data_IF_130461189611
#
_entry.id   IF_130461189611
#
_cell.length_a   1.000
_cell.length_b   1.000
_cell.length_c   1.000
_cell.angle_alpha   90.00
_cell.angle_beta   90.00
_cell.angle_gamma   90.00
#
_symmetry.space_group_name_H-M   'P 1'
#
loop_
_entity.id
_entity.type
_entity.pdbx_description
1 polymer ?
#
# COMPACT_ATOMS: atom_id res chain seq x y z
N UNK A 1 -36.30 -37.79 -5.02
CA UNK A 1 -35.31 -38.22 -3.41
C UNK A 1 -34.06 -38.57 -3.74
N UNK A 2 -33.36 -37.77 -4.32
CA UNK A 2 -31.70 -38.17 -4.14
C UNK A 2 -31.03 -38.54 -3.03
N UNK A 3 -30.69 -39.39 -2.42
CA UNK A 3 -29.73 -39.80 -1.48
C UNK A 3 -28.65 -38.89 -1.19
N UNK A 4 -28.39 -38.37 -0.44
CA UNK A 4 -27.14 -37.82 -0.01
C UNK A 4 -26.03 -38.22 -0.43
N UNK A 5 -25.16 -37.54 -1.19
CA UNK A 5 -23.82 -37.78 -1.69
C UNK A 5 -23.22 -38.79 -0.26
N UNK A 6 -22.57 -39.52 -0.56
CA UNK A 6 -22.21 -40.77 0.91
C UNK A 6 -20.80 -40.72 1.10
N UNK A 7 -20.09 -39.78 -0.37
CA UNK A 7 -18.90 -39.85 -0.57
C UNK A 7 -17.97 -38.64 0.08
N UNK A 8 -18.67 -37.86 0.31
CA UNK A 8 -18.09 -36.22 1.01
C UNK A 8 -18.63 -35.89 2.47
N UNK A 9 -18.81 -36.82 3.33
CA UNK A 9 -18.94 -36.53 4.56
C UNK A 9 -17.38 -36.82 5.13
N UNK A 10 -17.35 -36.54 6.34
CA UNK A 10 -16.01 -37.15 7.23
C UNK A 10 -16.75 -37.06 8.18
N UNK A 11 -17.18 -37.95 9.58
CA UNK A 11 -17.23 -38.04 10.60
C UNK A 11 -16.12 -37.47 11.54
N UNK A 12 -16.56 -37.39 12.67
CA UNK A 12 -16.13 -36.27 13.88
C UNK A 12 -14.31 -37.07 14.34
N UNK A 13 -14.93 -38.47 14.19
CA UNK A 13 -13.73 -39.75 15.10
C UNK A 13 -12.86 -39.89 13.59
N UNK A 14 -12.90 -39.61 12.72
CA UNK A 14 -12.28 -39.83 11.20
C UNK A 14 -11.60 -38.33 11.14
N UNK A 15 -12.26 -37.59 11.44
CA UNK A 15 -11.55 -36.06 11.45
C UNK A 15 -10.06 -36.18 12.32
N UNK A 16 -10.61 -36.54 13.59
CA UNK A 16 -9.96 -36.33 14.63
C UNK A 16 -8.53 -37.52 14.36
N UNK A 17 -8.91 -38.19 13.75
CA UNK A 17 -8.00 -39.30 13.44
C UNK A 17 -6.70 -38.15 12.32
N UNK A 18 -7.39 -37.59 11.02
CA UNK A 18 -6.94 -36.84 10.19
C UNK A 18 -5.98 -36.06 10.91
N UNK A 19 -6.33 -35.46 11.91
CA UNK A 19 -5.89 -33.84 12.61
C UNK A 19 -4.38 -34.53 13.32
N UNK A 20 -4.98 -35.82 13.79
CA UNK A 20 -3.39 -36.77 14.16
C UNK A 20 -2.51 -36.77 13.55
N UNK A 21 -2.69 -37.45 12.05
CA UNK A 21 -1.77 -37.83 10.97
C UNK A 21 -0.96 -36.68 10.61
N UNK A 22 0.43 -37.29 9.66
CA UNK A 22 0.85 -36.43 9.27
C UNK A 22 0.81 -36.00 7.50
N UNK A 23 -1.11 -35.95 7.02
CA UNK A 23 -0.90 -35.66 5.95
C UNK A 23 -1.65 -34.25 6.06
N UNK A 24 -0.98 -33.93 4.71
CA UNK A 24 -1.40 -32.00 5.03
C UNK A 24 -3.50 -32.18 4.84
N UNK A 25 -3.85 -31.62 5.59
CA UNK A 25 -5.23 -31.55 5.46
C UNK A 25 -5.54 -29.63 5.96
N UNK A 26 -6.20 -29.08 5.23
CA UNK A 26 -6.91 -27.85 5.13
C UNK A 26 -8.41 -28.00 6.35
N UNK A 27 -8.75 -27.74 7.17
CA UNK A 27 -9.84 -27.26 7.82
C UNK A 27 -10.27 -25.76 8.33
N UNK A 28 -11.29 -25.55 7.13
CA UNK A 28 -12.08 -24.43 7.46
C UNK A 28 -14.06 -24.35 7.98
N UNK A 29 -13.52 -23.38 9.20
CA UNK A 29 -14.88 -23.20 9.63
C UNK A 29 -15.08 -22.24 8.78
N UNK A 30 -16.57 -22.08 7.87
CA UNK A 30 -17.54 -21.45 7.53
C UNK A 30 -18.83 -20.61 8.41
N UNK A 31 -19.06 -20.69 9.56
CA UNK A 31 -20.20 -20.44 10.47
C UNK A 31 -19.72 -18.76 10.81
N UNK A 32 -20.37 -18.45 11.32
CA UNK A 32 -20.14 -16.44 11.73
C UNK A 32 -19.20 -16.29 12.22
N UNK A 33 -17.93 -15.45 12.43
CA UNK A 33 -17.22 -15.24 12.92
C UNK A 33 -16.99 -15.29 14.01
N UNK A 34 -18.16 -14.38 14.83
CA UNK A 34 -18.52 -14.39 16.56
C UNK A 34 -18.43 -16.01 16.78
N UNK A 35 -19.09 -16.82 16.25
CA UNK A 35 -19.37 -17.92 17.00
C UNK A 35 -17.95 -19.16 16.71
N UNK A 36 -17.51 -18.93 15.63
CA UNK A 36 -15.96 -19.08 15.64
C UNK A 36 -15.10 -18.80 16.49
N UNK A 37 -14.98 -17.51 16.79
CA UNK A 37 -14.05 -17.02 17.84
C UNK A 37 -14.36 -17.48 19.17
N UNK A 38 -15.67 -17.64 19.52
CA UNK A 38 -16.43 -18.88 20.78
C UNK A 38 -15.73 -19.89 20.79
N UNK A 39 -16.00 -20.46 19.76
CA UNK A 39 -14.96 -21.74 19.85
C UNK A 39 -14.84 -22.59 18.38
N UNK A 40 -14.58 -23.09 17.95
CA UNK A 40 -13.67 -23.85 17.04
C UNK A 40 -13.30 -25.19 17.02
N UNK A 41 -13.15 -25.78 16.50
CA UNK A 41 -12.31 -27.03 16.49
C UNK A 41 -10.54 -26.69 16.13
N UNK A 42 -9.67 -27.62 17.12
CA UNK A 42 -8.42 -26.79 17.09
C UNK A 42 -7.89 -27.51 15.58
N UNK A 43 -6.98 -26.71 15.18
CA UNK A 43 -6.68 -25.75 13.86
C UNK A 43 -7.44 -25.82 12.85
N UNK A 44 -9.15 -25.36 12.83
CA UNK A 44 -9.67 -24.93 12.08
C UNK A 44 -9.75 -23.03 11.62
N UNK A 45 -9.47 -23.13 10.64
CA UNK A 45 -9.63 -21.69 10.17
C UNK A 45 -10.76 -21.41 9.51
N UNK A 46 -11.06 -20.05 10.37
CA UNK A 46 -12.57 -19.10 9.95
C UNK A 46 -12.29 -18.64 8.44
N UNK A 47 -13.30 -18.94 7.37
CA UNK A 47 -13.17 -18.60 6.55
C UNK A 47 -14.63 -18.05 5.72
N UNK A 48 -14.76 -17.25 4.53
CA UNK A 48 -15.61 -16.29 4.63
C UNK A 48 -15.63 -16.88 2.44
N UNK A 49 -16.80 -17.86 1.98
CA UNK A 49 -17.02 -18.20 0.60
C UNK A 49 -18.19 -17.02 0.05
N UNK A 50 -17.37 -15.82 -0.20
CA UNK A 50 -18.33 -15.09 -1.52
C UNK A 50 -17.70 -15.15 -2.79
N UNK A 51 -19.33 -14.78 -3.50
CA UNK A 51 -18.68 -14.85 -5.65
C UNK A 51 -17.46 -14.65 -6.15
N UNK A 52 -16.72 -13.31 -5.63
CA UNK A 52 -15.63 -12.99 -5.82
C UNK A 52 -14.59 -14.24 -5.55
N UNK A 53 -14.47 -14.46 -4.23
CA UNK A 53 -13.76 -15.27 -3.54
C UNK A 53 -13.79 -16.89 -4.28
N UNK A 54 -14.72 -16.85 -4.73
CA UNK A 54 -15.10 -18.62 -5.19
C UNK A 54 -14.42 -18.59 -6.58
N UNK A 55 -13.91 -17.74 -7.48
CA UNK A 55 -13.33 -18.17 -8.53
C UNK A 55 -11.63 -18.05 -8.46
N UNK A 56 -11.58 -17.09 -7.47
CA UNK A 56 -9.39 -16.91 -7.60
C UNK A 56 -9.07 -17.42 -6.74
N UNK A 57 -9.57 -18.27 -5.61
CA UNK A 57 -8.98 -18.66 -4.67
C UNK A 57 -9.05 -20.51 -4.65
N UNK A 58 -9.75 -20.25 -5.28
CA UNK A 58 -10.32 -22.29 -5.75
C UNK A 58 -9.06 -22.86 -6.87
N UNK A 59 -8.82 -21.79 -7.59
CA UNK A 59 -7.48 -22.17 -8.41
C UNK A 59 -6.35 -22.40 -7.75
N UNK A 60 -6.07 -21.76 -6.57
CA UNK A 60 -4.81 -21.53 -5.41
C UNK A 60 -4.52 -22.72 -4.90
N UNK A 61 -5.59 -23.70 -4.41
CA UNK A 61 -6.01 -24.76 -3.18
C UNK A 61 -4.83 -25.94 -4.06
N UNK A 62 -3.89 -26.17 -3.94
CA UNK A 62 -3.58 -27.82 -4.50
C UNK A 62 -4.70 -28.45 -3.93
N UNK A 63 -4.47 -29.18 -5.52
CA UNK A 63 -5.49 -30.12 -6.00
C UNK A 63 -5.56 -31.93 -5.13
N UNK A 64 -3.82 -31.71 -4.25
CA UNK A 64 -3.53 -33.21 -3.81
C UNK A 64 -3.91 -32.70 -2.02
N UNK A 65 -4.63 -31.97 -1.64
CA UNK A 65 -4.78 -31.42 -0.14
C UNK A 65 -6.25 -31.77 -0.11
N UNK A 66 -6.29 -32.73 1.48
CA UNK A 66 -7.36 -32.97 1.56
C UNK A 66 -8.37 -31.52 2.76
N UNK A 67 -9.69 -30.98 2.49
CA UNK A 67 -9.97 -30.09 2.83
C UNK A 67 -11.55 -30.87 3.46
N UNK A 68 -11.30 -29.72 4.91
CA UNK A 68 -12.82 -30.41 5.68
C UNK A 68 -13.38 -29.36 5.76
N UNK A 69 -14.87 -28.89 5.70
CA UNK A 69 -15.46 -27.52 5.60
C UNK A 69 -16.22 -27.95 7.09
N UNK A 70 -16.43 -26.81 7.57
CA UNK A 70 -17.10 -27.03 9.14
C UNK A 70 -18.27 -25.84 9.17
N UNK A 71 -19.65 -26.06 9.12
CA UNK A 71 -20.75 -25.36 9.53
C UNK A 71 -21.46 -25.48 10.35
N UNK A 72 -22.75 -24.48 10.18
CA UNK A 72 -23.71 -24.76 11.37
C UNK A 72 -24.80 -24.16 10.68
N UNK A 73 -25.96 -24.80 10.25
CA UNK A 73 -25.91 -26.23 9.74
C UNK A 73 -24.82 -26.17 8.71
N UNK A 74 -24.93 -28.09 8.60
CA UNK A 74 -24.05 -28.91 8.05
C UNK A 74 -24.52 -28.49 6.45
N UNK A 75 -25.47 -27.72 6.12
CA UNK A 75 -25.68 -27.77 4.41
C UNK A 75 -24.83 -26.91 3.80
N UNK A 76 -24.52 -25.98 4.68
CA UNK A 76 -23.46 -25.06 3.85
C UNK A 76 -22.05 -25.71 3.48
N UNK A 77 -22.08 -25.97 4.44
CA UNK A 77 -20.42 -26.74 4.30
C UNK A 77 -20.65 -28.03 2.73
N UNK A 78 -21.59 -28.96 2.83
CA UNK A 78 -22.00 -29.93 1.79
C UNK A 78 -21.99 -28.94 0.73
N UNK A 79 -22.65 -27.71 0.71
CA UNK A 79 -22.91 -26.93 -0.74
C UNK A 79 -21.37 -26.36 -0.83
N UNK A 80 -20.53 -25.62 0.00
CA UNK A 80 -19.40 -25.39 -0.37
C UNK A 80 -18.27 -26.45 -1.17
N UNK A 81 -18.35 -28.06 -0.32
CA UNK A 81 -17.62 -29.01 -0.44
C UNK A 81 -17.69 -29.30 -1.94
N UNK A 82 -19.03 -29.80 -2.15
CA UNK A 82 -19.74 -29.92 -3.80
C UNK A 82 -19.36 -28.81 -4.73
N UNK A 83 -19.13 -28.11 -4.33
CA UNK A 83 -18.68 -26.93 -5.46
C UNK A 83 -17.20 -27.42 -5.20
N UNK A 84 -16.13 -27.09 -4.09
CA UNK A 84 -15.17 -27.14 -3.84
C UNK A 84 -14.06 -28.69 -5.47
N UNK A 85 -14.98 -29.63 -5.13
CA UNK A 85 -14.76 -31.41 -5.40
C UNK A 85 -15.30 -31.19 -7.05
N UNK A 86 -16.38 -29.72 -7.97
CA UNK A 86 -16.51 -29.86 -9.17
C UNK A 86 -15.14 -28.88 -10.01
N UNK A 87 -14.33 -28.59 -8.90
CA UNK A 87 -13.20 -27.25 -9.54
C UNK A 87 -11.85 -28.24 -9.33
N UNK A 88 -12.28 -29.71 -8.92
CA UNK A 88 -11.30 -30.87 -9.04
C UNK A 88 -10.39 -30.76 -7.52
N UNK A 89 -11.01 -30.06 -6.34
CA UNK A 89 -10.16 -30.26 -4.89
C UNK A 89 -10.85 -31.65 -4.07
N UNK A 90 -10.18 -32.40 -3.49
CA UNK A 90 -10.49 -32.93 -2.72
C UNK A 90 -11.31 -32.83 -0.92
N UNK A 91 -12.29 -32.29 -1.45
CA UNK A 91 -13.23 -31.51 -0.58
C UNK A 91 -14.37 -32.24 0.02
N UNK A 92 -14.57 -32.30 2.10
CA UNK A 92 -15.40 -32.83 2.69
C UNK A 92 -16.16 -32.11 3.35
N UNK A 93 -16.86 -32.36 4.30
CA UNK A 93 -18.06 -32.01 5.23
C UNK A 93 -18.24 -32.62 6.37
N UNK A 94 -17.63 -32.16 7.13
CA UNK A 94 -18.43 -32.30 8.68
C UNK A 94 -19.25 -32.80 8.79
N UNK A 95 -19.84 -34.19 9.17
CA UNK A 95 -21.08 -34.45 9.45
C UNK A 95 -21.87 -34.05 10.96
N UNK A 96 -23.12 -33.43 10.47
CA UNK A 96 -23.86 -33.24 11.71
C UNK A 96 -23.08 -32.03 12.31
N UNK A 97 -21.92 -31.02 11.26
CA UNK A 97 -22.09 -29.78 11.29
C UNK A 97 -20.93 -29.10 12.49
N UNK A 98 -20.67 -28.65 12.88
CA UNK A 98 -19.85 -28.09 13.90
C UNK A 98 -20.19 -28.75 15.61
N UNK A 99 -21.92 -28.75 15.39
CA UNK A 99 -22.25 -29.30 16.86
C UNK A 99 -21.84 -30.66 17.17
N UNK A 100 -21.32 -31.95 15.70
CA UNK A 100 -21.25 -33.13 16.20
C UNK A 100 -19.73 -33.81 16.53
N UNK A 101 -18.63 -32.63 16.64
CA UNK A 101 -17.33 -32.37 17.13
C UNK A 101 -17.34 -32.71 18.34
N UNK A 102 -16.53 -33.75 18.67
CA UNK A 102 -16.29 -34.33 20.51
C UNK A 102 -14.99 -34.54 20.68
N UNK A 103 -14.17 -33.42 19.53
CA UNK A 103 -12.77 -33.35 19.55
C UNK A 103 -12.42 -31.91 20.02
N UNK A 104 -10.94 -31.98 20.30
CA UNK A 104 -10.53 -31.11 20.90
C UNK A 104 -10.65 -29.44 20.47
N UNK A 105 -11.39 -28.69 21.00
CA UNK A 105 -11.73 -26.77 20.83
C UNK A 105 -10.76 -26.09 21.18
N UNK A 106 -10.97 -24.90 20.48
CA UNK A 106 -10.22 -23.68 20.68
C UNK A 106 -11.08 -22.62 20.87
N UNK A 107 -10.63 -21.40 21.38
CA UNK A 107 -11.09 -20.70 21.47
C UNK A 107 -10.30 -18.64 21.29
N UNK A 108 -11.23 -17.75 20.39
CA UNK A 108 -10.56 -16.68 19.88
C UNK A 108 -10.23 -16.46 18.55
N UNK A 109 -9.72 -15.74 17.86
CA UNK A 109 -9.20 -15.69 15.93
C UNK A 109 -8.16 -16.68 15.96
N UNK A 110 -8.48 -17.33 15.04
CA UNK A 110 -7.11 -17.94 14.40
C UNK A 110 -6.12 -17.34 13.54
N UNK A 111 -4.66 -17.73 14.25
CA UNK A 111 -3.68 -16.97 13.51
C UNK A 111 -3.36 -15.73 14.62
N UNK A 112 -1.86 -15.40 15.11
CA UNK A 112 -1.19 -14.29 15.80
C UNK A 112 -1.51 -12.82 14.09
N UNK A 113 -1.61 -11.92 14.54
CA UNK A 113 -1.94 -11.28 13.41
C UNK A 113 -0.89 -10.09 14.00
N UNK A 114 -0.70 -9.00 12.84
CA UNK A 114 0.39 -7.87 13.08
C UNK A 114 -0.66 -6.77 12.18
N UNK A 115 -0.26 -5.65 12.67
CA UNK A 115 -0.93 -4.38 12.28
C UNK A 115 0.63 -3.73 10.94
N UNK A 116 0.03 -3.59 10.05
CA UNK A 116 0.90 -2.71 8.97
C UNK A 116 1.76 -1.61 10.34
N UNK A 117 1.60 -0.99 11.13
CA UNK A 117 2.20 -0.04 12.09
C UNK A 117 3.23 -0.87 12.78
N UNK A 118 2.47 -2.09 13.34
CA UNK A 118 3.65 -2.82 14.52
C UNK A 118 4.64 -3.30 13.28
N UNK A 119 4.28 -3.69 12.27
CA UNK A 119 5.42 -4.56 11.18
C UNK A 119 6.26 -3.19 10.58
N UNK A 120 5.94 -2.21 10.72
CA UNK A 120 6.65 -1.31 10.27
C UNK A 120 8.01 -0.62 11.45
N UNK A 121 7.77 -1.15 12.68
CA UNK A 121 8.68 -1.32 14.07
C UNK A 121 9.41 -2.20 14.15
N UNK A 122 9.07 -3.53 13.52
CA UNK A 122 9.59 -4.16 13.43
C UNK A 122 10.14 -5.79 12.15
N UNK A 123 10.42 -4.30 11.44
CA UNK A 123 10.73 -4.69 9.97
C UNK A 123 11.85 -5.47 10.06
N UNK A 124 13.15 -4.81 10.90
CA UNK A 124 14.23 -5.92 10.85
C UNK A 124 14.27 -7.13 11.61
N UNK A 125 13.74 -6.96 12.41
CA UNK A 125 13.41 -8.84 13.03
C UNK A 125 12.69 -9.56 13.19
N UNK A 126 11.68 -9.38 11.66
CA UNK A 126 11.16 -10.37 11.49
C UNK A 126 11.14 -11.09 10.26
N UNK A 127 10.85 -12.72 9.90
CA UNK A 127 11.14 -12.89 8.41
C UNK A 127 9.68 -12.87 7.88
N UNK A 128 9.99 -11.98 6.92
CA UNK A 128 8.61 -11.62 6.33
C UNK A 128 8.49 -12.95 4.73
N UNK A 129 7.70 -13.40 4.74
CA UNK A 129 7.03 -14.59 3.55
C UNK A 129 6.08 -14.22 3.05
N UNK A 130 6.23 -14.01 2.03
CA UNK A 130 5.28 -13.82 0.75
C UNK A 130 5.09 -14.78 -0.02
N UNK A 131 3.92 -14.97 0.33
CA UNK A 131 2.91 -16.11 -0.44
C UNK A 131 2.21 -15.94 -1.36
N UNK A 132 2.72 -14.90 -2.11
CA UNK A 132 1.64 -14.39 -3.35
C UNK A 132 2.35 -15.67 -4.59
N UNK A 133 2.32 -15.36 -6.01
CA UNK A 133 2.73 -16.19 -6.91
C UNK A 133 4.22 -15.35 -7.62
N UNK A 134 5.54 -15.86 -8.02
CA UNK A 134 6.12 -15.18 -8.38
C UNK A 134 5.84 -14.39 -9.22
N UNK A 135 4.98 -13.95 -10.24
CA UNK A 135 4.84 -13.04 -10.58
C UNK A 135 4.40 -11.42 -9.93
N UNK A 136 3.48 -11.71 -9.18
CA UNK A 136 2.74 -10.42 -8.13
C UNK A 136 3.94 -10.16 -7.46
N UNK A 137 5.01 -11.03 -6.96
CA UNK A 137 6.32 -10.79 -5.98
C UNK A 137 6.92 -9.89 -6.44
N UNK A 138 7.34 -10.57 -8.29
CA UNK A 138 8.38 -9.55 -8.53
C UNK A 138 7.83 -7.95 -9.21
N UNK A 139 6.11 -8.02 -9.51
CA UNK A 139 5.71 -6.39 -9.67
C UNK A 139 5.67 -5.43 -8.27
N UNK A 140 6.13 -5.94 -6.78
CA UNK A 140 6.05 -5.34 -5.72
C UNK A 140 5.88 -6.49 -4.66
N UNK A 141 7.16 -5.73 -4.06
CA UNK A 141 7.41 -6.63 -2.36
C UNK A 141 7.87 -5.37 -1.61
N UNK A 142 7.60 -6.15 -0.08
CA UNK A 142 8.26 -5.24 0.78
C UNK A 142 9.78 -5.50 1.08
N UNK A 143 10.52 -4.70 0.70
CA UNK A 143 11.82 -5.11 0.74
C UNK A 143 12.55 -5.85 1.84
N UNK A 144 13.24 -6.93 1.36
CA UNK A 144 13.65 -8.25 2.58
C UNK A 144 12.82 -9.04 2.65
N UNK A 145 11.71 -9.24 2.09
CA UNK A 145 10.69 -10.16 2.29
C UNK A 145 11.35 -10.93 1.11
N UNK A 146 11.24 -12.64 1.21
CA UNK A 146 11.05 -14.09 0.83
C UNK A 146 10.04 -14.33 0.35
N UNK A 147 9.75 -14.56 -1.14
CA UNK A 147 8.84 -15.21 -1.79
C UNK A 147 9.17 -16.92 -1.36
N UNK A 148 8.10 -17.59 -0.85
CA UNK A 148 7.54 -18.69 -1.40
C UNK A 148 5.81 -18.98 -1.88
N UNK A 149 5.62 -19.42 -2.68
CA UNK A 149 4.08 -19.25 -2.94
C UNK A 149 3.40 -20.43 -1.98
N UNK A 150 2.46 -20.10 -1.83
CA UNK A 150 1.35 -20.84 -1.55
C UNK A 150 1.47 -22.20 -1.32
N UNK A 151 1.37 -22.61 -2.38
CA UNK A 151 1.22 -24.26 -3.25
C UNK A 151 2.46 -25.16 -2.98
N UNK A 152 3.51 -24.10 -2.86
CA UNK A 152 5.00 -24.91 -1.78
C UNK A 152 4.86 -24.93 -0.88
N UNK A 153 3.96 -24.41 -0.06
CA UNK A 153 4.38 -24.40 1.81
C UNK A 153 3.49 -26.07 2.00
N UNK A 154 3.26 -26.60 1.22
CA UNK A 154 2.78 -27.83 1.64
C UNK A 154 4.08 -29.22 0.87
N UNK A 155 4.84 -28.56 0.47
CA UNK A 155 6.05 -29.44 0.23
C UNK A 155 7.03 -29.66 1.46
N UNK A 156 7.58 -30.64 2.04
CA UNK A 156 7.92 -30.59 3.38
C UNK A 156 9.78 -30.23 3.58
N UNK A 157 9.93 -30.46 2.07
CA UNK A 157 11.75 -29.92 2.15
C UNK A 157 11.53 -28.40 1.77
N UNK A 158 10.32 -27.83 1.55
CA UNK A 158 10.49 -26.09 1.13
C UNK A 158 9.92 -25.73 2.52
N UNK A 159 9.08 -26.15 3.70
CA UNK A 159 9.17 -25.66 5.04
C UNK A 159 10.38 -25.73 5.82
N UNK A 160 11.21 -26.76 5.72
CA UNK A 160 12.32 -27.34 6.29
C UNK A 160 13.12 -25.47 6.18
N UNK A 161 13.12 -25.37 5.04
CA UNK A 161 13.93 -23.98 4.86
C UNK A 161 13.39 -22.74 5.16
N UNK A 162 12.51 -22.85 6.03
CA UNK A 162 12.00 -21.21 7.01
C UNK A 162 12.33 -21.36 8.20
N UNK A 163 12.84 -20.22 8.68
CA UNK A 163 13.71 -20.41 9.62
C UNK A 163 13.00 -20.48 11.07
N UNK A 164 13.34 -21.39 11.96
CA UNK A 164 12.47 -21.73 12.89
C UNK A 164 13.32 -20.81 14.15
N UNK A 165 13.77 -19.76 13.99
CA UNK A 165 14.50 -19.13 15.48
C UNK A 165 13.94 -17.76 14.98
N UNK A 166 12.90 -17.38 13.77
CA UNK A 166 12.53 -16.06 13.55
C UNK A 166 10.98 -16.28 13.60
N UNK A 167 10.44 -14.74 14.48
CA UNK A 167 9.16 -14.71 14.15
C UNK A 167 8.83 -14.53 12.94
N UNK A 168 7.93 -15.26 11.92
CA UNK A 168 7.50 -15.44 10.63
C UNK A 168 6.27 -14.34 10.88
N UNK A 169 5.98 -13.68 9.19
CA UNK A 169 5.04 -12.72 9.03
C UNK A 169 5.17 -13.04 7.96
N UNK A 170 3.45 -13.86 7.34
CA UNK A 170 2.65 -14.14 6.27
C UNK A 170 2.59 -12.99 5.72
N UNK A 171 2.57 -12.35 4.07
CA UNK A 171 2.07 -11.79 3.45
C UNK A 171 1.39 -12.41 2.33
N UNK A 172 0.08 -11.63 2.52
CA UNK A 172 -0.37 -11.46 0.40
C UNK A 172 -1.47 -10.09 0.18
N UNK A 173 -1.66 -9.89 -0.59
CA UNK A 173 -2.81 -8.79 -0.93
C UNK A 173 -3.58 -8.22 -0.16
N UNK A 174 -4.41 -9.03 0.31
CA UNK A 174 -5.30 -8.90 1.20
C UNK A 174 -5.43 -9.38 2.75
N UNK A 175 -4.44 -10.68 2.69
CA UNK A 175 -4.46 -11.00 4.07
C UNK A 175 -4.76 -12.70 4.06
N UNK A 176 -5.64 -13.25 2.83
CA UNK A 176 -6.70 -14.34 2.91
C UNK A 176 -5.56 -15.49 2.42
N UNK A 177 -4.76 -15.67 1.30
CA UNK A 177 -4.12 -16.17 1.61
C UNK A 177 -2.76 -16.85 2.44
N UNK A 178 -2.60 -15.51 2.87
CA UNK A 178 -1.46 -15.41 4.45
C UNK A 178 -2.00 -16.30 5.83
N UNK A 179 -3.07 -16.30 5.85
CA UNK A 179 -3.82 -17.26 6.55
C UNK A 179 -3.82 -18.27 6.25
N UNK A 180 -4.07 -19.17 5.08
CA UNK A 180 -3.97 -20.49 4.79
C UNK A 180 -2.32 -20.53 4.99
N UNK A 181 -1.51 -19.95 4.32
CA UNK A 181 0.51 -20.17 5.07
C UNK A 181 0.36 -20.68 6.31
N UNK A 182 -0.09 -19.36 7.18
CA UNK A 182 0.11 -19.51 8.71
C UNK A 182 -0.41 -20.72 8.78
N UNK A 183 -1.28 -21.43 8.30
CA UNK A 183 -1.98 -22.64 9.12
C UNK A 183 -1.13 -23.76 8.23
N UNK A 184 -0.87 -23.79 7.04
CA UNK A 184 0.35 -25.00 6.70
C UNK A 184 1.44 -24.93 7.88
N UNK A 185 1.98 -23.54 7.72
CA UNK A 185 3.43 -23.58 8.77
C UNK A 185 3.21 -24.19 10.10
N UNK A 186 1.97 -23.47 11.05
CA UNK A 186 1.59 -24.34 12.48
C UNK A 186 1.78 -25.74 12.30
N UNK A 187 0.85 -26.14 11.44
CA UNK A 187 1.22 -28.20 11.44
C UNK A 187 2.38 -28.26 10.91
N UNK A 188 3.72 -27.39 10.44
CA UNK A 188 5.14 -27.85 10.34
C UNK A 188 5.45 -27.61 11.74
N UNK A 189 4.49 -26.73 12.93
CA UNK A 189 5.07 -26.27 14.20
C UNK A 189 6.24 -25.39 14.02
N UNK A 190 5.84 -24.38 13.04
CA UNK A 190 6.09 -22.96 12.75
C UNK A 190 4.99 -21.83 13.66
N UNK A 191 5.57 -21.16 14.65
CA UNK A 191 4.64 -20.01 14.52
C UNK A 191 4.59 -18.83 13.53
N UNK A 192 3.82 -18.02 13.36
CA UNK A 192 3.52 -16.85 12.35
C UNK A 192 2.76 -16.19 13.06
N UNK A 193 2.40 -14.80 12.46
CA UNK A 193 1.92 -13.88 12.52
C UNK A 193 1.16 -13.30 10.58
N UNK A 194 -0.01 -13.18 10.95
CA UNK A 194 -0.71 -12.92 9.40
C UNK A 194 -0.63 -11.40 9.38
N UNK A 195 0.07 -10.65 8.16
CA UNK A 195 -0.38 -9.19 8.29
C UNK A 195 -1.71 -8.93 8.18
N UNK A 196 -2.29 -8.00 9.41
CA UNK A 196 -3.81 -7.71 8.54
C UNK A 196 -3.81 -6.85 7.32
N UNK A 197 -4.91 -6.66 6.65
CA UNK A 197 -5.23 -6.01 5.08
C UNK A 197 -3.89 -6.51 4.26
N UNK A 198 -3.19 -7.35 4.70
CA UNK A 198 -2.09 -7.56 3.57
C UNK A 198 -1.20 -6.56 3.53
N UNK A 199 -0.99 -6.49 1.44
CA UNK A 199 -0.18 -5.22 1.25
C UNK A 199 -0.75 -4.28 0.91
N UNK A 200 -2.19 -4.26 0.65
CA UNK A 200 -2.60 -3.12 0.46
C UNK A 200 -3.27 -2.40 2.00
N UNK A 201 -3.14 -2.87 3.32
CA UNK A 201 -2.62 -2.42 4.43
C UNK A 201 -1.71 -1.62 5.10
N UNK A 202 -0.88 -2.69 4.10
CA UNK A 202 0.92 -1.84 4.14
C UNK A 202 1.21 -0.55 3.83
N UNK A 203 0.72 -0.50 2.35
CA UNK A 203 0.57 0.61 1.71
C UNK A 203 -0.15 1.83 2.84
N UNK A 204 -0.64 1.71 3.32
CA UNK A 204 -1.28 2.43 4.25
C UNK A 204 -1.04 3.17 5.30
N UNK A 205 0.10 2.25 5.49
CA UNK A 205 1.72 2.93 6.56
C UNK A 205 2.12 4.22 6.42
N UNK A 206 1.91 5.29 6.89
CA UNK A 206 2.31 6.76 7.43
C UNK A 206 3.14 6.73 8.59
N UNK A 207 4.64 7.14 8.30
CA UNK A 207 5.89 7.46 9.25
C UNK A 207 5.93 9.13 9.10
N UNK A 208 5.93 9.50 10.17
CA UNK A 208 6.26 11.48 10.63
C UNK A 208 7.24 11.24 10.69
N UNK A 209 8.37 11.86 10.61
CA UNK A 209 9.56 12.47 10.50
C UNK A 209 9.65 13.79 10.79
N UNK A 210 10.10 14.36 12.00
CA UNK A 210 10.71 16.00 11.89
C UNK A 210 11.88 16.04 11.01
N UNK A 211 11.77 17.38 10.06
CA UNK A 211 12.96 17.38 9.27
C UNK A 211 14.06 18.32 9.79
N UNK A 212 12.74 19.72 10.29
CA UNK A 212 13.58 21.20 9.98
C UNK A 212 12.47 21.39 11.29
N UNK A 213 13.21 21.65 12.57
CA UNK A 213 12.61 22.38 13.59
C UNK A 213 12.72 23.90 13.89
N UNK A 214 13.84 24.60 13.44
CA UNK A 214 13.59 26.24 13.84
C UNK A 214 14.47 26.98 12.20
N UNK A 215 14.13 27.95 12.11
CA UNK A 215 12.82 28.99 12.86
C UNK A 215 11.26 28.14 12.44
N UNK A 216 10.96 27.33 11.84
CA UNK A 216 10.09 26.73 10.91
C UNK A 216 10.08 25.22 11.56
N UNK A 217 8.97 24.32 11.69
CA UNK A 217 9.23 23.08 11.59
C UNK A 217 8.49 22.53 10.22
N UNK A 218 9.29 21.29 9.40
CA UNK A 218 9.06 20.99 8.24
C UNK A 218 8.76 19.24 9.16
N UNK A 219 7.67 18.53 8.95
CA UNK A 219 7.23 17.45 9.34
C UNK A 219 7.20 16.96 8.01
N UNK A 220 7.62 15.91 7.54
CA UNK A 220 7.48 14.80 6.65
C UNK A 220 6.44 13.23 7.21
N UNK A 221 5.69 13.07 6.25
CA UNK A 221 4.97 12.12 6.73
C UNK A 221 5.29 10.90 5.27
N UNK A 222 5.63 10.20 5.78
CA UNK A 222 6.10 9.42 5.06
C UNK A 222 5.12 7.22 4.56
N UNK A 223 5.11 7.65 3.04
CA UNK A 223 4.20 6.37 2.75
C UNK A 223 4.78 5.19 2.75
N UNK A 224 5.45 4.56 3.84
CA UNK A 224 6.36 3.42 4.13
C UNK A 224 6.18 2.40 2.85
N UNK A 225 5.26 2.42 2.86
CA UNK A 225 5.06 0.56 1.36
C UNK A 225 5.03 1.51 -0.49
N UNK A 226 4.85 2.70 -0.17
CA UNK A 226 4.94 3.21 -1.26
C UNK A 226 5.90 4.42 -1.91
N UNK A 227 6.67 4.81 -1.01
CA UNK A 227 7.61 6.21 -1.24
C UNK A 227 6.98 7.70 -1.04
N UNK A 228 5.65 7.21 -0.90
CA UNK A 228 4.99 8.66 -1.55
C UNK A 228 5.49 9.62 -0.06
N UNK A 229 5.59 11.10 -0.63
CA UNK A 229 5.97 11.45 0.13
C UNK A 229 5.20 12.67 0.80
N UNK A 230 4.89 13.32 1.85
CA UNK A 230 3.71 14.64 2.37
C UNK A 230 4.64 15.52 3.23
N UNK A 231 4.22 17.17 3.54
CA UNK A 231 4.84 17.73 4.49
C UNK A 231 3.78 18.80 4.71
N UNK A 232 4.20 18.78 6.11
CA UNK A 232 3.51 19.49 6.94
C UNK A 232 4.44 20.92 7.22
N UNK A 233 4.29 21.81 7.41
CA UNK A 233 4.55 22.95 7.12
C UNK A 233 4.25 23.92 8.39
N UNK A 234 4.88 24.17 9.89
CA UNK A 234 4.48 24.87 10.64
C UNK A 234 4.90 25.98 10.96
N UNK A 235 4.47 27.14 10.95
CA UNK A 235 4.87 28.49 11.82
C UNK A 235 3.96 29.23 12.18
N UNK A 236 4.46 29.66 13.84
CA UNK A 236 3.65 29.97 14.95
C UNK A 236 2.00 29.68 14.82
N UNK A 237 2.16 28.20 15.41
CA UNK A 237 1.10 27.67 15.11
C UNK A 237 -0.19 26.89 14.53
N UNK A 238 0.75 27.59 13.11
CA UNK A 238 -0.61 27.59 12.26
C UNK A 238 0.42 26.85 11.01
N UNK A 239 -0.46 25.63 10.37
CA UNK A 239 0.33 24.73 9.79
C UNK A 239 -0.25 24.71 8.34
N UNK A 240 0.35 24.38 7.32
CA UNK A 240 0.19 23.85 5.86
C UNK A 240 0.26 22.41 5.66
N UNK A 241 -0.13 21.78 4.98
CA UNK A 241 -0.32 20.52 3.84
C UNK A 241 0.12 20.70 2.72
N UNK A 242 1.19 19.33 2.43
CA UNK A 242 1.32 19.68 0.96
C UNK A 242 1.23 18.09 0.58
N UNK A 243 0.80 17.77 -0.67
CA UNK A 243 0.21 16.40 -1.08
C UNK A 243 -0.07 15.30 0.14
N UNK A 244 -1.15 15.83 0.96
CA UNK A 244 -1.63 14.96 2.09
C UNK A 244 -1.95 13.41 1.21
N UNK A 245 -1.72 12.28 2.04
CA UNK A 245 -2.06 10.96 1.87
C UNK A 245 -3.20 10.65 2.88
N UNK A 246 -3.57 9.26 1.80
CA UNK A 246 -4.45 8.61 2.87
C UNK A 246 -4.07 7.37 3.70
N UNK A 247 -4.57 7.37 5.20
CA UNK A 247 -5.33 8.02 5.87
C UNK A 247 -5.30 9.39 6.66
N UNK A 248 -6.20 10.03 5.91
CA UNK A 248 -6.21 11.76 6.30
C UNK A 248 -5.88 11.80 7.85
N UNK A 249 -6.64 11.44 8.64
CA UNK A 249 -6.31 10.84 10.30
C UNK A 249 -5.26 11.07 10.91
N UNK A 250 -4.23 10.70 10.53
CA UNK A 250 -2.83 10.74 10.43
C UNK A 250 -2.17 12.33 10.75
N UNK A 251 -3.09 13.17 9.82
CA UNK A 251 -2.60 14.56 10.03
C UNK A 251 -3.10 15.07 11.32
N UNK A 252 -4.23 14.64 11.62
CA UNK A 252 -4.70 15.69 12.70
C UNK A 252 -4.26 14.38 14.11
N UNK A 253 -4.17 13.68 14.03
CA UNK A 253 -3.22 13.22 15.48
C UNK A 253 -1.64 14.34 15.66
N UNK A 254 -1.29 14.42 14.36
CA UNK A 254 0.11 14.55 14.57
C UNK A 254 -0.09 16.26 14.52
N UNK A 255 -1.24 17.00 13.84
CA UNK A 255 -1.67 18.15 14.35
C UNK A 255 -2.10 18.51 15.84
N UNK A 256 -2.66 17.64 16.62
CA UNK A 256 -2.84 17.53 18.11
C UNK A 256 -1.88 17.19 18.40
N UNK A 257 -0.81 16.02 18.35
CA UNK A 257 -0.01 15.51 19.13
C UNK A 257 1.02 16.85 19.51
N UNK A 258 1.44 17.72 18.25
CA UNK A 258 2.09 18.70 18.02
C UNK A 258 1.83 20.15 18.66
N UNK A 259 0.97 20.34 18.71
CA UNK A 259 0.12 21.94 19.16
C UNK A 259 0.09 22.85 18.15
N UNK A 260 -0.26 22.66 16.65
CA UNK A 260 -0.34 23.13 15.51
C UNK A 260 -2.06 23.39 15.13
N UNK A 261 -2.55 24.29 13.87
CA UNK A 261 -3.87 24.32 13.57
C UNK A 261 -3.36 23.92 11.80
N UNK A 262 -3.68 22.63 11.10
CA UNK A 262 -3.69 22.83 9.93
C UNK A 262 -4.65 24.08 9.05
N UNK A 263 -4.12 25.19 8.36
CA UNK A 263 -5.42 26.09 8.12
C UNK A 263 -5.60 26.33 6.47
N UNK A 264 -4.06 25.34 5.88
CA UNK A 264 -4.07 25.37 4.05
C UNK A 264 -3.82 23.66 4.13
N UNK A 265 -4.05 23.38 2.74
CA UNK A 265 -3.62 22.09 1.53
C UNK A 265 -3.34 22.45 0.47
N UNK A 266 -2.45 21.91 0.08
CA UNK A 266 -2.16 21.95 -1.62
C UNK A 266 -2.24 20.49 -1.98
N UNK A 267 -2.28 20.74 -3.26
CA UNK A 267 -1.36 19.43 -4.05
C UNK A 267 -0.86 20.28 -5.05
N UNK A 268 0.17 19.73 -5.38
CA UNK A 268 1.45 19.53 -6.10
C UNK A 268 0.69 19.42 -7.76
N UNK A 269 0.26 18.91 -7.86
CA UNK A 269 -0.69 18.23 -8.91
C UNK A 269 -1.81 17.30 -8.70
N UNK A 270 -2.37 16.65 -9.86
CA UNK A 270 -3.05 15.69 -10.06
C UNK A 270 -2.34 14.37 -10.54
N UNK A 271 -2.29 14.14 -8.96
CA UNK A 271 -1.66 12.96 -8.85
C UNK A 271 -2.09 11.38 -9.45
N UNK A 272 -1.37 10.46 -9.75
CA UNK A 272 -2.44 9.44 -10.46
C UNK A 272 -1.46 8.00 -10.07
N UNK A 273 -0.68 8.24 -8.77
CA UNK A 273 -0.45 6.66 -8.00
C UNK A 273 -0.84 6.53 -6.84
N UNK A 274 -1.42 7.82 -6.09
CA UNK A 274 -2.22 7.31 -4.90
C UNK A 274 -4.08 8.70 -4.78
N UNK A 275 -4.84 8.17 -3.92
CA UNK A 275 -5.79 9.72 -3.95
C UNK A 275 -5.15 10.43 -2.81
N UNK A 276 -5.60 11.76 -3.21
CA UNK A 276 -4.99 13.24 -2.64
C UNK A 276 -6.12 12.80 -1.37
N UNK A 277 -5.86 12.79 -0.07
CA UNK A 277 -6.37 13.00 0.83
C UNK A 277 -6.71 14.62 1.30
N UNK A 278 -6.42 15.50 0.20
CA UNK A 278 -6.69 16.88 0.26
C UNK A 278 -8.15 17.26 0.71
N UNK A 279 -9.25 16.83 0.01
CA UNK A 279 -10.49 16.89 0.11
C UNK A 279 -11.35 16.58 1.42
N UNK A 280 -10.97 15.31 2.08
CA UNK A 280 -11.06 14.99 3.76
C UNK A 280 -10.32 15.19 4.66
N UNK A 281 -9.06 15.97 4.41
CA UNK A 281 -8.58 16.57 5.53
C UNK A 281 -9.21 18.85 5.62
N UNK A 282 -9.46 18.64 4.50
CA UNK A 282 -10.13 20.63 4.34
C UNK A 282 -11.45 20.15 5.12
N UNK A 283 -12.20 19.18 5.02
CA UNK A 283 -13.59 18.67 5.43
C UNK A 283 -13.88 18.62 6.80
N UNK A 284 -12.44 17.96 7.42
CA UNK A 284 -12.27 17.88 8.54
C UNK A 284 -11.67 19.16 9.37
N UNK A 285 -11.02 19.57 8.99
CA UNK A 285 -10.21 20.73 9.75
C UNK A 285 -11.15 22.27 9.57
N UNK A 286 -11.59 22.38 8.12
CA UNK A 286 -12.28 23.73 7.93
C UNK A 286 -11.03 24.61 7.24
N UNK A 287 -10.11 23.75 6.95
CA UNK A 287 -8.67 24.40 6.04
C UNK A 287 -9.28 25.02 4.89
N UNK A 288 -8.65 25.55 4.01
CA UNK A 288 -8.66 26.66 2.72
C UNK A 288 -7.84 25.32 1.62
N UNK A 289 -8.37 24.87 0.36
CA UNK A 289 -8.04 23.83 -0.11
C UNK A 289 -7.39 24.79 -1.92
N UNK A 290 -5.86 24.52 -2.28
CA UNK A 290 -5.26 25.29 -3.02
C UNK A 290 -4.83 24.18 -4.12
N UNK A 291 -5.11 24.55 -4.90
CA UNK A 291 -5.10 23.77 -6.40
C UNK A 291 -4.53 24.27 -7.53
N UNK A 292 -3.74 23.71 -8.51
CA UNK A 292 -3.35 23.90 -9.73
C UNK A 292 -4.64 24.89 -10.68
N UNK A 293 -4.22 26.00 -11.05
CA UNK A 293 -5.04 26.69 -12.21
C UNK A 293 -4.74 25.94 -13.40
N UNK A 294 -4.12 25.43 -13.51
CA UNK A 294 -3.69 24.75 -14.97
C UNK A 294 -3.90 23.61 -14.85
N UNK A 295 -5.08 22.83 -14.05
CA UNK A 295 -5.28 21.38 -14.58
C UNK A 295 -6.69 21.47 -14.05
N UNK A 296 -7.48 20.23 -14.81
CA UNK A 296 -8.75 20.53 -14.63
C UNK A 296 -9.41 19.55 -13.41
N UNK A 297 -10.57 20.10 -12.47
CA UNK A 297 -11.23 19.70 -11.31
C UNK A 297 -12.79 20.26 -11.46
N UNK A 298 -13.86 19.19 -11.48
CA UNK A 298 -15.07 19.41 -11.00
C UNK A 298 -15.73 19.73 -10.02
N UNK A 299 -15.05 20.69 -8.81
CA UNK A 299 -15.26 21.09 -7.65
C UNK A 299 -14.59 22.82 -7.73
N UNK A 300 -15.15 23.23 -6.98
CA UNK A 300 -14.61 24.75 -6.66
C UNK A 300 -13.30 24.82 -5.23
N UNK A 301 -12.56 25.28 -5.96
CA UNK A 301 -11.51 25.81 -4.40
C UNK A 301 -10.44 26.63 -4.80
N UNK A 302 -9.54 27.13 -4.15
CA UNK A 302 -8.55 28.21 -4.40
C UNK A 302 -7.64 27.65 -5.52
N UNK A 303 -7.86 28.43 -6.52
CA UNK A 303 -6.97 27.88 -7.89
C UNK A 303 -5.54 28.93 -7.88
N UNK A 304 -4.44 28.38 -8.00
CA UNK A 304 -3.41 28.99 -7.79
C UNK A 304 -2.93 29.17 -9.15
N UNK A 305 -1.93 30.08 -8.95
CA UNK A 305 -0.86 30.32 -10.16
C UNK A 305 0.58 30.68 -10.31
N UNK A 306 1.45 30.29 -11.39
CA UNK A 306 2.63 31.06 -11.16
C UNK A 306 2.66 32.46 -10.45
N UNK A 307 3.90 31.83 -9.43
CA UNK A 307 4.08 33.69 -8.91
C UNK A 307 3.14 34.07 -7.73
N UNK A 308 2.44 33.38 -7.20
CA UNK A 308 1.31 33.62 -6.32
C UNK A 308 1.47 33.20 -4.90
N UNK A 309 1.27 33.95 -3.96
CA UNK A 309 1.83 34.44 -2.64
C UNK A 309 0.77 34.10 -1.57
N UNK A 310 1.14 32.70 -0.80
CA UNK A 310 0.09 32.26 0.27
C UNK A 310 0.87 32.72 1.75
N UNK A 311 -0.26 33.44 2.64
CA UNK A 311 0.66 33.57 3.88
C UNK A 311 0.57 32.57 4.75
N UNK A 312 1.10 32.45 5.97
CA UNK A 312 0.57 31.66 6.94
C UNK A 312 1.64 31.63 8.06
N UNK A 313 1.06 31.35 9.37
CA UNK A 313 1.87 31.93 10.70
C UNK A 313 2.80 33.14 10.12
N UNK A 314 4.02 33.34 10.70
CA UNK A 314 5.09 34.30 10.14
C UNK A 314 5.33 34.14 9.02
N UNK A 315 5.46 33.25 7.84
CA UNK A 315 6.46 32.85 6.70
C UNK A 315 5.23 32.59 5.45
N UNK A 316 5.71 32.66 4.11
CA UNK A 316 5.25 32.83 3.25
C UNK A 316 5.23 31.65 2.57
N UNK A 317 4.71 31.43 1.43
CA UNK A 317 4.71 30.16 0.34
C UNK A 317 4.80 30.75 -1.03
N UNK A 318 5.39 31.16 -2.22
CA UNK A 318 5.65 31.58 -3.10
C UNK A 318 5.49 30.05 -4.17
N UNK A 319 4.42 30.42 -5.06
CA UNK A 319 4.26 29.48 -6.35
C UNK A 319 4.86 29.48 -8.11
N UNK A 320 5.36 28.31 -8.03
CA UNK A 320 6.44 28.35 -9.36
C UNK A 320 5.59 26.82 -9.87
N UNK A 321 5.10 28.21 -11.39
CA UNK A 321 4.66 26.73 -12.18
C UNK A 321 5.58 25.53 -13.07
N UNK A 322 5.72 24.85 -12.72
CA UNK A 322 6.50 23.65 -12.77
C UNK A 322 6.00 22.42 -13.90
N UNK A 323 5.52 23.04 -15.06
CA UNK A 323 5.11 21.80 -15.73
C UNK A 323 6.08 20.60 -16.52
N UNK A 324 5.84 19.88 -16.58
CA UNK A 324 6.61 19.03 -17.01
C UNK A 324 6.01 17.23 -16.59
N UNK A 325 6.11 17.04 -15.56
CA UNK A 325 5.44 15.59 -14.87
C UNK A 325 3.66 15.84 -15.17
N UNK A 326 3.62 16.65 -15.01
CA UNK A 326 1.88 17.03 -15.21
C UNK A 326 1.91 18.42 -16.15
N UNK A 327 0.85 19.17 -16.80
CA UNK A 327 0.95 20.25 -17.18
C UNK A 327 0.43 21.15 -16.37
N UNK A 328 -0.35 21.33 -15.17
CA UNK A 328 -0.09 21.65 -14.19
C UNK A 328 0.26 21.86 -12.72
N UNK A 329 1.66 20.92 -12.65
CA UNK A 329 2.42 20.99 -11.99
C UNK A 329 3.10 22.33 -11.38
N UNK A 330 2.77 21.97 -9.76
CA UNK A 330 3.24 23.60 -9.68
C UNK A 330 4.83 22.80 -8.00
N UNK A 331 5.49 23.75 -7.96
CA UNK A 331 6.58 23.92 -6.68
C UNK A 331 6.30 24.82 -5.80
N UNK A 332 6.71 24.75 -5.11
CA UNK A 332 6.23 25.61 -3.75
C UNK A 332 7.96 25.94 -3.09
N UNK A 333 8.00 27.25 -2.43
CA UNK A 333 9.26 27.68 -2.48
C UNK A 333 8.37 28.75 -1.03
N UNK A 334 9.30 27.99 0.35
CA UNK A 334 8.74 28.61 1.57
C UNK A 334 10.16 29.13 2.40
N UNK A 335 9.49 30.28 2.54
CA UNK A 335 10.94 30.87 3.24
C UNK A 335 12.22 31.23 2.69
N UNK A 336 11.96 31.20 1.17
CA UNK A 336 13.26 31.45 0.29
C UNK A 336 14.48 30.37 0.41
N UNK A 337 14.12 29.41 1.27
CA UNK A 337 15.31 28.23 1.68
C UNK A 337 14.67 26.74 1.30
N UNK A 338 13.03 26.55 1.22
CA UNK A 338 12.68 25.12 0.95
C UNK A 338 12.21 24.98 -0.01
N UNK A 339 12.24 24.43 -1.04
CA UNK A 339 11.03 23.81 -2.43
C UNK A 339 10.60 22.68 -1.96
N UNK A 340 9.33 22.24 -1.84
CA UNK A 340 8.73 21.39 -2.42
C UNK A 340 8.30 21.56 -3.94
N UNK A 341 9.25 20.43 -4.57
CA UNK A 341 9.24 20.35 -5.98
C UNK A 341 8.12 19.11 -6.46
N UNK A 342 6.77 18.32 -5.76
CA UNK A 342 6.24 17.72 -6.33
C UNK A 342 6.77 16.34 -7.25
N UNK A 343 6.39 16.47 -8.01
CA UNK A 343 7.19 14.64 -9.03
C UNK A 343 7.85 15.55 -10.25
N UNK A 344 8.49 16.84 -10.13
CA UNK A 344 9.38 17.43 -11.28
C UNK A 344 11.06 17.04 -10.67
N UNK A 345 11.12 17.12 -9.79
CA UNK A 345 13.09 16.91 -9.09
C UNK A 345 12.80 16.15 -7.73
N UNK A 346 13.43 14.49 -7.76
CA UNK A 346 13.71 13.64 -6.67
C UNK A 346 14.71 14.05 -6.44
N UNK A 347 15.53 13.60 -5.01
CA UNK A 347 16.60 13.17 -4.43
C UNK A 347 17.21 12.47 -5.15
N UNK A 348 17.20 11.63 -5.91
CA UNK A 348 18.45 10.87 -6.74
C UNK A 348 17.78 11.06 -8.52
N UNK A 349 16.89 11.62 -8.56
CA UNK A 349 15.93 11.58 -10.56
C UNK A 349 15.60 12.82 -10.64
N UNK A 350 14.69 12.76 -11.53
CA UNK A 350 13.43 13.60 -12.22
C UNK A 350 11.83 12.90 -12.09
N UNK A 351 11.48 13.33 -12.57
CA UNK A 351 9.89 13.32 -12.58
C UNK A 351 9.68 12.11 -14.33
N UNK A 352 8.54 11.59 -13.84
CA UNK A 352 8.40 11.20 -15.43
C UNK A 352 7.38 11.85 -16.26
N UNK A 353 7.32 12.42 -17.48
CA UNK A 353 6.39 13.09 -18.56
C UNK A 353 5.04 12.55 -19.04
N UNK A 354 5.41 10.53 -19.04
CA UNK A 354 4.92 9.78 -20.02
C UNK A 354 3.78 9.44 -19.03
N UNK A 355 3.01 9.62 -18.41
CA UNK A 355 1.79 9.54 -17.74
C UNK A 355 0.36 9.70 -18.83
N UNK A 356 0.71 10.68 -19.24
CA UNK A 356 -0.05 11.87 -20.37
C UNK A 356 -0.15 11.32 -21.90
N UNK A 357 -0.80 11.80 -22.53
CA UNK A 357 -0.45 12.05 -23.83
C UNK A 357 0.63 13.37 -24.05
N UNK A 358 1.65 13.00 -25.18
CA UNK A 358 2.21 13.85 -25.64
C UNK A 358 3.59 14.09 -24.65
N UNK A 359 4.55 13.07 -24.13
CA UNK A 359 5.51 12.91 -23.73
C UNK A 359 6.92 14.08 -24.21
N UNK A 360 7.06 13.75 -25.44
CA UNK A 360 8.43 15.08 -25.84
C UNK A 360 7.91 16.38 -25.63
N UNK A 361 6.61 17.11 -25.85
CA UNK A 361 6.19 18.15 -24.92
C UNK A 361 6.67 18.17 -23.87
N UNK A 362 6.10 17.06 -22.62
CA UNK A 362 5.95 17.05 -21.18
C UNK A 362 7.47 17.08 -21.15
N UNK A 363 8.62 16.57 -21.85
CA UNK A 363 9.68 16.54 -21.69
C UNK A 363 10.67 17.76 -21.74
N UNK A 364 10.16 18.74 -23.19
CA UNK A 364 10.89 19.64 -22.76
C UNK A 364 9.78 20.89 -21.77
N UNK A 365 9.15 20.72 -21.59
CA UNK A 365 8.62 21.23 -20.67
C UNK A 365 9.48 20.64 -19.09
N UNK A 366 9.52 19.81 -18.99
CA UNK A 366 10.25 19.20 -17.92
C UNK A 366 11.54 19.70 -17.65
N UNK A 367 12.47 19.91 -18.34
CA UNK A 367 13.73 20.28 -18.65
C UNK A 367 13.72 21.81 -18.60
N UNK A 368 12.81 22.30 -18.98
CA UNK A 368 12.85 24.24 -18.18
C UNK A 368 12.14 24.39 -17.11
N UNK A 369 10.98 23.66 -16.75
CA UNK A 369 11.00 23.71 -15.52
C UNK A 369 12.28 23.22 -14.17
N UNK A 370 13.07 22.50 -14.62
CA UNK A 370 14.47 21.65 -14.35
C UNK A 370 15.55 23.17 -14.18
N UNK A 371 15.89 23.16 -15.42
CA UNK A 371 16.71 24.56 -15.76
C UNK A 371 16.61 25.98 -15.65
N UNK A 372 15.90 26.40 -16.07
CA UNK A 372 15.33 27.39 -16.18
C UNK A 372 14.78 28.70 -14.33
N UNK A 373 14.00 27.54 -13.76
CA UNK A 373 13.53 27.69 -12.56
C UNK A 373 14.08 27.12 -11.35
N UNK A 374 13.89 26.00 -11.55
CA UNK A 374 14.33 25.16 -9.80
C UNK A 374 15.76 25.10 -9.65
N UNK A 375 16.96 25.28 -10.87
CA UNK A 375 18.21 25.09 -10.53
C UNK A 375 18.71 26.35 -10.66
N UNK A 376 17.66 27.24 -10.38
CA UNK A 376 18.19 29.30 -10.32
C UNK A 376 17.87 29.35 -8.92
N UNK A 377 17.22 28.36 -8.25
CA UNK A 377 17.30 28.79 -7.01
C UNK A 377 18.91 28.76 -6.05
N UNK A 378 18.69 29.44 -5.13
CA UNK A 378 19.83 29.04 -4.45
C UNK A 378 20.33 27.57 -4.04
N UNK A 379 21.90 27.90 -4.25
CA UNK A 379 22.81 26.43 -4.20
C UNK A 379 22.11 25.20 -2.67
N UNK A 380 21.90 26.35 -1.37
CA UNK A 380 21.84 26.44 -0.24
C UNK A 380 20.26 25.62 0.07
N UNK A 381 19.15 26.24 -0.94
CA UNK A 381 17.92 25.35 -0.76
C UNK A 381 17.67 23.95 -0.97
N UNK A 382 16.77 23.68 0.28
CA UNK A 382 16.29 22.36 0.56
C UNK A 382 15.32 21.67 -0.55
N UNK A 383 15.57 20.78 -1.07
CA UNK A 383 14.56 20.13 -1.94
C UNK A 383 13.65 19.22 -1.25
N UNK A 384 12.80 19.16 -1.12
CA UNK A 384 11.58 18.26 -0.54
C UNK A 384 10.39 17.67 -1.53
N UNK A 385 10.72 16.68 -2.25
CA UNK A 385 10.19 16.13 -3.23
C UNK A 385 8.50 15.16 -2.73
N UNK A 386 7.78 14.98 -3.55
CA UNK A 386 6.48 13.97 -3.31
C UNK A 386 6.87 12.80 -3.49
N UNK A 387 7.57 11.96 -3.89
CA UNK A 387 8.39 10.65 -4.04
C UNK A 387 9.72 10.48 -3.69
N UNK A 388 10.04 9.24 -3.42
CA UNK A 388 11.35 8.60 -3.57
C UNK A 388 11.47 7.43 -4.23
N UNK A 389 12.30 6.81 -5.06
CA UNK A 389 12.69 5.57 -5.15
C UNK A 389 12.87 4.69 -3.97
N UNK A 390 12.55 3.59 -4.40
CA UNK A 390 13.12 2.26 -3.68
C UNK A 390 14.28 2.02 -2.81
N UNK A 391 15.76 2.53 -3.72
CA UNK A 391 17.07 2.22 -3.48
C UNK A 391 17.46 3.14 -2.61
N UNK A 392 16.73 4.57 -2.50
CA UNK A 392 17.09 6.05 -1.80
C UNK A 392 17.36 5.85 -0.60
N UNK A 393 18.09 5.88 0.16
CA UNK A 393 18.74 6.11 1.37
C UNK A 393 18.27 7.18 1.95
N UNK A 394 17.63 7.54 3.34
CA UNK A 394 17.31 8.25 4.26
C UNK A 394 18.12 8.97 4.74
N UNK A 395 18.29 10.40 4.69
CA UNK A 395 18.93 11.24 5.02
C UNK A 395 18.64 11.98 6.92
N UNK A 396 19.37 11.51 7.95
CA UNK A 396 18.37 11.51 9.12
C UNK A 396 17.23 11.26 9.15
N UNK A 397 17.10 10.35 9.00
CA UNK A 397 15.67 9.68 8.40
C UNK A 397 14.59 10.20 7.95
N UNK A 398 15.13 11.32 6.66
CA UNK A 398 14.05 11.94 5.92
C UNK A 398 14.84 11.86 4.37
N UNK A 399 13.62 12.10 3.23
CA UNK A 399 14.37 12.39 2.15
C UNK A 399 14.30 13.68 1.68
N UNK A 400 15.43 14.35 1.62
CA UNK A 400 15.46 15.64 0.92
C UNK A 400 16.86 15.82 0.25
N UNK A 401 17.07 16.61 -0.56
CA UNK A 401 18.39 17.09 -0.93
C UNK A 401 18.40 18.47 -0.81
N UNK A 402 19.34 18.97 -1.33
CA UNK A 402 19.22 20.34 -2.12
C UNK A 402 19.69 21.01 -3.36
N UNK A 403 19.50 21.81 -3.69
CA UNK A 403 20.31 22.84 -5.23
C UNK A 403 20.96 22.00 -5.45
N UNK A 404 22.31 22.49 -4.89
CA UNK A 404 23.61 22.37 -5.05
C UNK A 404 23.86 20.83 -5.05
N UNK A 405 23.29 19.73 -4.55
CA UNK A 405 23.58 18.33 -4.68
C UNK A 405 22.41 18.11 -6.18
N UNK A 406 21.27 18.34 -6.34
CA UNK A 406 20.39 18.02 -7.25
C UNK A 406 21.16 18.19 -8.69
N UNK A 407 21.61 19.65 -8.95
CA UNK A 407 22.58 20.02 -9.84
C UNK A 407 23.86 18.86 -10.38
N UNK A 408 23.84 17.74 -9.37
CA UNK A 408 24.72 16.94 -9.86
C UNK A 408 24.10 15.06 -10.07
N UNK A 409 22.85 15.49 -10.17
CA UNK A 409 21.99 14.56 -10.96
C UNK A 409 22.69 14.11 -12.37
N UNK A 410 22.91 13.08 -12.58
CA UNK A 410 23.09 12.61 -14.47
C UNK A 410 22.22 13.50 -15.65
N UNK A 411 20.89 13.45 -15.14
CA UNK A 411 19.91 13.82 -15.50
C UNK A 411 20.11 15.49 -16.52
N UNK A 412 20.65 16.31 -14.76
CA UNK A 412 21.21 17.68 -15.36
C UNK A 412 22.03 18.10 -15.38
N UNK A 413 23.07 16.71 -16.34
CA UNK A 413 24.54 17.61 -16.88
C UNK A 413 24.47 16.78 -18.26
N UNK A 414 23.37 16.83 -19.00
CA UNK A 414 23.15 16.60 -20.39
C UNK A 414 22.35 17.90 -21.01
N UNK A 415 22.65 17.88 -22.18
CA UNK A 415 21.89 18.80 -23.29
C UNK A 415 20.30 18.19 -23.63
N UNK A 416 19.45 19.67 -23.79
CA UNK A 416 18.17 19.78 -23.86
C UNK A 416 17.89 18.36 -24.69
N UNK A 417 18.30 17.93 -25.84
CA UNK A 417 18.47 16.86 -26.89
C UNK A 417 18.53 15.88 -26.57
N UNK A 418 19.59 15.64 -25.69
CA UNK A 418 19.53 14.19 -25.43
C UNK A 418 18.98 13.95 -24.23
N UNK A 419 18.28 15.16 -23.34
CA UNK A 419 17.39 14.61 -22.15
C UNK A 419 16.27 14.37 -22.90
N UNK A 420 15.91 14.60 -24.11
CA UNK A 420 14.27 14.68 -24.18
C UNK A 420 14.28 13.08 -25.01
N UNK A 421 15.46 12.94 -25.55
CA UNK A 421 15.52 11.60 -26.14
C UNK A 421 15.55 10.31 -25.49
N UNK A 422 16.34 10.72 -24.23
CA UNK A 422 16.58 9.84 -23.23
C UNK A 422 15.00 9.43 -22.24
N UNK A 423 14.66 10.57 -22.42
CA UNK A 423 13.63 10.45 -21.14
C UNK A 423 12.45 9.82 -21.98
N UNK A 424 11.98 10.24 -22.69
CA UNK A 424 10.90 9.86 -23.93
C UNK A 424 11.11 8.21 -24.56
N UNK A 425 12.31 8.13 -24.27
CA UNK A 425 13.12 6.40 -24.92
C UNK A 425 12.10 5.52 -23.78
N UNK A 426 12.17 6.18 -22.43
CA UNK A 426 11.65 5.46 -21.13
C UNK A 426 10.50 4.67 -21.29
N UNK A 427 10.07 3.34 -21.36
CA UNK A 427 8.85 2.92 -21.56
C UNK A 427 8.78 2.23 -20.27
N UNK A 428 8.00 2.80 -19.62
CA UNK A 428 7.64 2.21 -17.91
C UNK A 428 6.69 1.70 -18.14
N UNK A 429 5.61 0.74 -17.28
CA UNK A 429 4.57 0.88 -16.97
C UNK A 429 3.41 1.68 -16.34
N UNK A 430 2.35 2.14 -16.58
CA UNK A 430 1.87 3.00 -16.04
C UNK A 430 1.24 2.23 -14.14
N UNK A 431 1.08 3.27 -13.47
CA UNK A 431 0.48 2.27 -12.40
C UNK A 431 -1.01 1.91 -12.61
N UNK A 432 -1.59 0.96 -12.12
CA UNK A 432 -2.34 0.17 -12.18
C UNK A 432 -3.97 0.62 -12.42
N UNK A 433 -3.93 1.36 -11.56
CA UNK A 433 -5.82 1.82 -11.41
C UNK A 433 -5.49 3.58 -11.63
N UNK A 434 -3.90 4.27 -12.81
CA UNK A 434 -4.05 5.47 -12.31
C UNK A 434 -5.03 6.61 -13.30
N UNK A 435 -5.59 6.40 -13.90
CA UNK A 435 -6.91 6.35 -14.63
C UNK A 435 -8.06 6.95 -13.62
N UNK A 436 -8.41 5.94 -12.44
CA UNK A 436 -9.58 6.06 -11.56
C UNK A 436 -9.04 6.57 -10.53
N UNK A 437 -7.77 6.42 -9.98
CA UNK A 437 -7.04 7.57 -9.32
C UNK A 437 -7.21 9.08 -9.20
N UNK A 438 -6.86 9.12 -11.04
CA UNK A 438 -6.88 11.13 -11.57
C UNK A 438 -8.41 11.40 -11.49
N UNK A 439 -8.97 10.27 -12.05
CA UNK A 439 -10.69 10.89 -11.55
C UNK A 439 -11.32 11.40 -10.61
N UNK A 440 -11.20 10.24 -9.34
CA UNK A 440 -11.37 10.56 -8.16
C UNK A 440 -10.50 12.26 -7.53
N UNK A 441 -9.35 12.13 -8.45
CA UNK A 441 -8.53 13.51 -7.57
C UNK A 441 -9.33 14.48 -8.11
N UNK A 442 -9.82 14.49 -9.23
CA UNK A 442 -10.14 15.55 -9.98
C UNK A 442 -12.16 15.78 -9.57
N UNK A 443 -12.59 15.17 -9.00
CA UNK A 443 -13.90 14.76 -8.70
C UNK A 443 -14.88 14.82 -9.69
N UNK A 444 -13.94 13.63 -10.82
CA UNK A 444 -15.09 12.99 -11.49
C UNK A 444 -15.80 11.61 -11.12
N UNK A 445 -14.95 11.09 -10.32
CA UNK A 445 -15.80 10.24 -9.55
C UNK A 445 -15.69 10.36 -8.14
N UNK A 446 -16.78 9.83 -7.71
CA UNK A 446 -17.03 9.64 -6.03
C UNK A 446 -15.89 8.80 -5.63
N UNK A 447 -15.50 9.35 -4.21
CA UNK A 447 -14.64 8.55 -3.66
C UNK A 447 -15.39 7.66 -2.93
N UNK A 448 -15.01 5.97 -2.60
CA UNK A 448 -15.60 4.98 -1.56
C UNK A 448 -13.90 4.51 -1.23
N UNK A 449 -13.99 5.18 0.59
CA UNK A 449 -13.12 5.00 0.95
C UNK A 449 -12.57 3.77 1.33
N UNK A 450 -13.30 2.96 1.42
CA UNK A 450 -13.01 1.04 1.71
C UNK A 450 -11.77 0.73 0.38
N UNK A 451 -12.05 1.41 -0.87
CA UNK A 451 -10.85 0.66 -1.96
C UNK A 451 -10.04 1.40 -2.15
N UNK A 452 -9.78 2.89 -1.66
CA UNK A 452 -8.45 3.40 -1.48
C UNK A 452 -7.32 2.50 -1.35
N UNK A 453 -7.05 1.45 -0.49
CA UNK A 453 -6.16 0.61 -0.58
C UNK A 453 -6.07 -0.46 -1.27
N UNK A 454 -6.93 -0.92 -2.32
CA UNK A 454 -7.03 -1.90 -3.58
C UNK A 454 -6.76 -0.96 -4.81
N UNK A 455 -7.27 0.50 -4.70
CA UNK A 455 -6.90 1.39 -5.92
C UNK A 455 -4.88 1.68 -6.01
N UNK A 456 -4.60 1.53 -4.76
CA UNK A 456 -3.42 2.32 -4.66
C UNK A 456 -2.31 0.91 -4.36
N UNK A 457 -2.66 -0.15 -4.34
CA UNK A 457 -2.01 -1.01 -4.73
C UNK A 457 -0.89 -1.45 -5.75
N UNK A 458 0.46 -1.60 -5.18
CA UNK A 458 1.31 -1.60 -6.02
C UNK A 458 2.71 -1.24 -6.21
N UNK A 459 3.94 -0.93 -7.25
CA UNK A 459 5.42 -0.39 -6.80
C UNK A 459 4.89 1.35 -7.37
N UNK A 460 5.50 2.27 -6.46
CA UNK A 460 5.37 4.08 -6.89
C UNK A 460 5.93 3.61 -8.59
N UNK A 461 5.72 4.91 -9.31
CA UNK A 461 6.36 4.53 -10.73
C UNK A 461 6.55 5.74 -11.54
N UNK A 462 6.75 7.18 -10.24
CA UNK A 462 6.54 8.34 -10.71
C UNK A 462 8.04 8.78 -11.04
N UNK A 463 9.18 8.02 -10.74
CA UNK A 463 10.78 8.81 -11.40
C UNK A 463 11.05 8.18 -12.59
N UNK A 464 11.81 8.36 -13.22
CA UNK A 464 12.99 7.97 -14.20
C UNK A 464 14.06 7.58 -13.45
N UNK A 465 14.10 5.94 -14.29
CA UNK A 465 15.92 5.62 -13.27
C UNK A 465 16.90 5.95 -13.72
N UNK A 466 17.54 6.10 -12.74
CA UNK A 466 19.07 5.99 -13.20
C UNK A 466 19.55 5.00 -13.75
N UNK A 467 19.42 4.22 -14.68
CA UNK A 467 20.43 3.09 -15.28
C UNK A 467 21.37 3.76 -15.52
#
# INVERSE_FOLDING_TARGET
MNQPNENMGIFADQLNEELLGENPLLLFDLRMKNDFEESHVDGSVHAVCDTQAKEKMMTKIPKNTKIVLISEPEDYALEIASMMRSFGLDAYYLVGGFSSWNGKITSGPTGKKITPDELAQKLDSVFLLDVRNTEEFTEFQIPRSVNIPLEKLFDANTISKIPKDKQIVTICPHGNRAMIASFALARAGIDSQTLVGGLAGWNQVLKAVTIVKDPIKIIQVQKVGKGCLSHIIESDGEAIVIDPLYPFEKYLDISKQQGFQITKVFDTHQHADHVSAARDLVKATGAKLYLSKYEGYNFDTNFIRDADNISFGKIKLRVIHTPGHTPGSLSYVVDEKYVFTGDILFVESIGRPDLRDNAEEFTEDLYNSLHNKLLKLSDNTMVFPTHHGEDVKSVNTGFYSTIKQSKKLPWLDISKQEFVRKVVAITRPRPMNYKKIIMVNQGELELIHSEIPDMEIGPNRCAVDVN
#
